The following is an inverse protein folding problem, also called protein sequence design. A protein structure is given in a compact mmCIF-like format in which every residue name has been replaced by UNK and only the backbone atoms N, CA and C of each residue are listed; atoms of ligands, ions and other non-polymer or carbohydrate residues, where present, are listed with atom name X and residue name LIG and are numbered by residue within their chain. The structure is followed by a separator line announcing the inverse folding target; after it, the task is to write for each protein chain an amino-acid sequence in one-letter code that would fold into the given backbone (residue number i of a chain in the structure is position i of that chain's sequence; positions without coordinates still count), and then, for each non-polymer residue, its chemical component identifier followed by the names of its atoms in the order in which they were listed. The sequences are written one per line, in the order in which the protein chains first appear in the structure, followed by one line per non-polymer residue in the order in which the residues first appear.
data_IF_422874266269
#
_entry.id   IF_422874266269
#
_cell.length_a   1.000
_cell.length_b   1.000
_cell.length_c   1.000
_cell.angle_alpha   90.00
_cell.angle_beta   90.00
_cell.angle_gamma   90.00
#
_symmetry.space_group_name_H-M   'P 1'
#
loop_
_entity.id
_entity.type
_entity.pdbx_description
1 polymer ?
#
# COMPACT_ATOMS: atom_id res chain seq x y z
N UNK A 1 -7.21 -7.19 15.75
CA UNK A 1 -6.61 -7.88 15.04
C UNK A 1 -6.81 -8.97 14.64
N UNK A 2 -6.80 -9.53 13.91
CA UNK A 2 -6.65 -10.97 13.40
C UNK A 2 -5.48 -11.80 13.97
N UNK A 3 -6.01 -13.55 14.56
CA UNK A 3 -4.84 -14.49 14.38
C UNK A 3 -3.19 -14.33 13.70
N UNK A 4 -3.23 -15.51 13.74
CA UNK A 4 -1.76 -16.27 12.91
C UNK A 4 -2.33 -16.73 11.74
N UNK A 5 -3.13 -17.62 12.22
CA UNK A 5 -3.84 -18.23 11.04
C UNK A 5 -4.74 -17.78 10.08
N UNK A 6 -5.68 -16.82 10.70
CA UNK A 6 -6.37 -16.10 10.04
C UNK A 6 -5.58 -15.05 9.28
N UNK A 7 -4.39 -14.66 9.56
CA UNK A 7 -3.59 -13.86 8.57
C UNK A 7 -2.82 -14.65 7.72
N UNK A 8 -2.31 -15.85 7.37
CA UNK A 8 -1.98 -17.19 6.86
C UNK A 8 -2.87 -17.03 5.82
N UNK A 9 -4.33 -17.39 5.82
CA UNK A 9 -5.32 -17.76 4.91
C UNK A 9 -5.39 -16.12 4.39
N UNK A 10 -5.90 -15.36 4.92
CA UNK A 10 -5.94 -13.89 3.85
C UNK A 10 -5.04 -13.75 2.96
N UNK A 11 -3.81 -13.56 3.65
CA UNK A 11 -2.17 -13.35 2.68
C UNK A 11 -2.48 -14.39 1.07
N UNK A 12 -2.55 -15.85 1.65
CA UNK A 12 -2.56 -16.54 0.69
C UNK A 12 -3.90 -16.67 -0.45
N UNK A 13 -5.15 -15.90 0.27
CA UNK A 13 -6.04 -16.14 -0.75
C UNK A 13 -5.87 -14.76 -1.10
N UNK A 14 -5.10 -13.74 -1.07
CA UNK A 14 -5.03 -12.40 -1.67
C UNK A 14 -4.03 -12.50 -2.76
N UNK A 15 -2.91 -13.61 -2.57
CA UNK A 15 -2.00 -14.61 -3.44
C UNK A 15 -2.89 -15.20 -4.89
N UNK A 16 -3.88 -15.93 -4.42
CA UNK A 16 -4.62 -16.53 -4.97
C UNK A 16 -5.58 -15.53 -5.92
N UNK A 17 -6.12 -14.56 -5.63
CA UNK A 17 -6.96 -13.59 -6.06
C UNK A 17 -5.98 -13.32 -7.67
N UNK A 18 -4.90 -12.82 -7.34
CA UNK A 18 -4.16 -12.16 -8.07
C UNK A 18 -3.23 -12.95 -8.84
N UNK A 19 -3.04 -13.74 -8.92
CA UNK A 19 -1.72 -15.37 -9.88
C UNK A 19 -2.59 -15.64 -10.91
N UNK A 20 -1.84 -16.12 -11.62
CA UNK A 20 -2.72 -16.17 -13.07
C UNK A 20 -3.11 -17.99 -13.31
N UNK A 21 -2.80 -18.55 -11.81
CA UNK A 21 -3.41 -20.14 -11.91
C UNK A 21 -4.50 -20.72 -11.01
N UNK A 22 -4.97 -21.88 -11.26
CA UNK A 22 -5.69 -21.67 -10.56
C UNK A 22 -5.59 -23.22 -8.77
N UNK A 23 -4.33 -23.14 -8.81
CA UNK A 23 -3.88 -23.62 -7.59
C UNK A 23 -3.66 -23.03 -6.07
N UNK A 24 -4.42 -23.51 -5.63
CA UNK A 24 -4.91 -23.03 -4.50
C UNK A 24 -3.66 -23.34 -3.47
N UNK A 25 -3.28 -21.86 -2.72
CA UNK A 25 -2.19 -21.96 -1.60
C UNK A 25 -2.70 -22.72 -0.74
N UNK A 26 -1.75 -23.33 0.46
CA UNK A 26 -1.90 -23.25 1.68
C UNK A 26 -3.05 -22.92 1.98
N UNK A 27 -4.12 -23.16 2.80
CA UNK A 27 -5.46 -22.25 2.97
C UNK A 27 -5.29 -21.18 2.55
N UNK A 28 -5.49 -20.90 1.71
CA UNK A 28 -5.69 -20.06 0.20
C UNK A 28 -7.09 -20.20 -0.29
N UNK A 29 -7.55 -19.65 -1.44
CA UNK A 29 -8.56 -19.43 -1.68
C UNK A 29 -8.80 -19.29 -3.58
N UNK A 30 -9.26 -20.22 -4.24
CA UNK A 30 -9.58 -20.37 -5.63
C UNK A 30 -11.09 -20.44 -6.12
N UNK A 31 -11.44 -20.61 -7.22
CA UNK A 31 -12.90 -21.32 -7.35
C UNK A 31 -13.63 -22.24 -6.55
N UNK A 32 -13.34 -23.10 -5.70
CA UNK A 32 -13.83 -24.26 -5.12
C UNK A 32 -14.56 -23.10 -4.06
N UNK A 33 -13.30 -22.96 -3.01
CA UNK A 33 -13.26 -22.48 -1.85
C UNK A 33 -14.37 -21.55 -1.50
N UNK A 34 -14.59 -20.05 -2.83
CA UNK A 34 -15.57 -19.55 -3.50
C UNK A 34 -16.75 -19.74 -2.99
N UNK A 35 -17.17 -21.53 -3.92
CA UNK A 35 -18.43 -21.58 -4.51
C UNK A 35 -18.69 -22.47 -2.70
N UNK A 36 -17.78 -23.18 -2.21
CA UNK A 36 -18.31 -23.25 -0.61
C UNK A 36 -18.37 -22.35 0.35
N UNK A 37 -18.15 -21.42 -0.16
CA UNK A 37 -18.50 -20.22 1.19
C UNK A 37 -19.71 -19.72 0.44
N UNK A 38 -20.83 -20.01 -0.68
CA UNK A 38 -21.83 -19.75 -1.01
C UNK A 38 -22.25 -18.68 -2.31
N UNK A 39 -20.36 -17.95 -2.34
CA UNK A 39 -20.58 -16.85 -2.93
C UNK A 39 -20.50 -17.27 -4.52
N UNK A 40 -21.17 -16.00 -5.68
CA UNK A 40 -20.97 -16.85 -6.88
C UNK A 40 -19.90 -16.02 -7.69
N UNK A 41 -19.34 -15.59 -7.31
CA UNK A 41 -17.93 -15.19 -8.27
C UNK A 41 -16.83 -15.97 -7.91
N UNK A 42 -15.40 -16.03 -8.36
CA UNK A 42 -14.49 -16.27 -8.14
C UNK A 42 -13.36 -14.93 -8.23
N UNK A 43 -11.99 -15.91 -7.73
CA UNK A 43 -10.80 -14.84 -8.07
C UNK A 43 -10.49 -14.39 -9.34
N UNK A 44 -9.87 -13.67 -9.53
CA UNK A 44 -10.07 -12.38 -10.87
C UNK A 44 -8.63 -13.14 -12.03
N UNK A 45 -7.49 -13.88 -10.66
CA UNK A 45 -6.51 -14.53 -11.33
C UNK A 45 -5.69 -13.24 -12.65
N UNK A 46 -5.95 -12.11 -11.87
CA UNK A 46 -5.32 -10.71 -12.58
C UNK A 46 -5.03 -10.10 -11.60
N UNK A 47 -3.75 -9.19 -11.37
CA UNK A 47 -3.30 -7.98 -10.91
C UNK A 47 -4.30 -6.81 -10.18
N UNK A 48 -4.50 -6.63 -9.34
CA UNK A 48 -5.38 -5.53 -8.59
C UNK A 48 -5.67 -4.25 -9.56
N UNK A 49 -6.60 -4.12 -9.43
CA UNK A 49 -7.24 -2.81 -10.06
C UNK A 49 -7.44 -1.96 -9.76
N UNK A 50 -8.29 -2.17 -8.63
CA UNK A 50 -8.52 -1.54 -7.28
C UNK A 50 -8.16 -1.90 -6.26
N UNK A 51 -8.18 -0.84 -5.01
CA UNK A 51 -7.85 -1.23 -3.99
C UNK A 51 -8.99 -2.20 -3.42
N UNK A 52 -10.29 -1.42 -3.73
CA UNK A 52 -11.58 -1.76 -3.42
C UNK A 52 -11.87 -3.83 -3.68
N UNK A 53 -11.41 -4.25 -4.95
CA UNK A 53 -11.15 -5.35 -5.16
C UNK A 53 -10.74 -6.19 -4.10
N UNK A 54 -9.95 -5.43 -3.19
CA UNK A 54 -9.33 -6.30 -1.89
C UNK A 54 -11.02 -6.88 -0.87
N UNK A 55 -12.04 -6.03 -1.28
CA UNK A 55 -13.33 -6.62 -0.51
C UNK A 55 -14.02 -8.06 -0.88
N UNK A 56 -13.76 -8.32 -2.37
CA UNK A 56 -13.97 -9.29 -2.42
C UNK A 56 -13.01 -10.89 -2.45
N UNK A 57 -12.20 -10.71 -2.00
CA UNK A 57 -10.68 -11.61 -1.36
C UNK A 57 -11.77 -12.38 -0.30
N UNK A 58 -11.46 -13.77 -0.17
CA UNK A 58 -12.29 -14.66 0.74
C UNK A 58 -11.47 -14.69 2.30
N UNK A 59 -12.30 -14.35 3.27
CA UNK A 59 -11.85 -13.78 4.50
C UNK A 59 -11.25 -12.32 4.91
N UNK A 60 -12.04 -11.27 3.74
CA UNK A 60 -11.30 -9.95 4.01
C UNK A 60 -12.30 -9.46 4.92
N UNK A 61 -12.41 -8.90 5.92
CA UNK A 61 -13.46 -8.23 6.49
C UNK A 61 -13.37 -6.85 6.37
N UNK A 62 -14.22 -5.48 6.84
CA UNK A 62 -14.19 -4.27 6.94
C UNK A 62 -13.25 -3.71 7.88
N UNK A 63 -12.83 -4.05 8.68
CA UNK A 63 -11.67 -3.74 9.99
C UNK A 63 -10.41 -4.28 9.45
N UNK A 64 -10.36 -5.00 8.64
CA UNK A 64 -8.86 -5.54 7.91
C UNK A 64 -8.46 -4.83 6.99
N UNK A 65 -9.75 -4.61 5.81
CA UNK A 65 -9.45 -3.09 5.35
C UNK A 65 -8.87 -2.22 5.11
N UNK A 66 -10.30 -1.59 6.31
CA UNK A 66 -9.69 -0.08 6.76
C UNK A 66 -8.18 -0.23 7.55
N UNK A 67 -7.89 -1.21 7.72
CA UNK A 67 -6.78 -0.77 8.45
C UNK A 67 -5.36 -1.07 7.19
N UNK A 68 -5.79 -2.01 6.11
CA UNK A 68 -4.79 -2.42 4.95
C UNK A 68 -4.70 -1.18 4.35
N UNK A 69 -6.01 -0.77 3.80
CA UNK A 69 -6.23 0.25 2.72
C UNK A 69 -4.78 1.47 2.91
N UNK A 70 -4.88 2.09 3.83
CA UNK A 70 -3.83 3.40 3.66
C UNK A 70 -2.14 2.53 3.83
N UNK A 71 -1.73 1.47 3.67
CA UNK A 71 -0.77 0.43 3.53
C UNK A 71 -0.36 0.25 2.33
N UNK A 72 -1.48 -0.08 1.22
CA UNK A 72 -1.30 -0.80 -0.01
C UNK A 72 -1.35 0.17 -1.16
N UNK A 73 -1.02 -0.15 -2.57
CA UNK A 73 -1.36 0.74 -3.40
C UNK A 73 -1.44 -0.31 -4.78
N UNK A 74 -1.95 -0.25 -5.92
CA UNK A 74 -2.41 -1.02 -7.34
C UNK A 74 -1.51 -0.12 -7.95
N UNK A 75 -1.37 1.26 -8.12
CA UNK A 75 -0.38 2.42 -8.72
C UNK A 75 0.73 2.41 -8.97
N UNK A 76 1.74 1.47 -8.21
CA UNK A 76 3.17 1.92 -7.71
C UNK A 76 4.12 0.85 -9.22
N UNK A 77 3.31 -0.19 -9.05
CA UNK A 77 3.95 -1.24 -9.67
C UNK A 77 5.05 -1.96 -9.36
N UNK A 78 5.52 -1.36 -8.02
CA UNK A 78 6.90 -2.15 -7.68
C UNK A 78 6.51 -3.13 -6.72
N UNK A 79 7.70 -4.01 -6.80
CA UNK A 79 7.48 -4.90 -5.90
C UNK A 79 8.09 -4.45 -4.61
N UNK A 80 8.65 -3.38 -4.71
CA UNK A 80 9.36 -2.79 -3.08
C UNK A 80 8.81 -1.61 -2.62
N UNK A 81 8.70 -1.34 -1.33
CA UNK A 81 8.95 -0.09 -0.43
C UNK A 81 9.75 0.91 -1.17
N UNK A 82 9.37 2.39 -0.86
CA UNK A 82 10.74 3.20 -1.41
C UNK A 82 10.57 3.92 -0.10
N UNK A 83 11.57 3.83 0.69
CA UNK A 83 11.55 4.28 2.12
C UNK A 83 12.07 5.84 2.19
N UNK A 84 12.58 6.06 0.99
CA UNK A 84 12.50 7.86 1.24
C UNK A 84 11.31 8.83 1.31
N UNK A 85 10.26 7.96 0.83
CA UNK A 85 9.18 8.38 0.89
C UNK A 85 7.64 7.90 1.38
N UNK A 86 7.98 6.54 2.00
CA UNK A 86 6.86 5.92 2.66
C UNK A 86 6.48 6.26 3.81
N UNK A 87 4.91 6.23 3.97
CA UNK A 87 4.36 6.64 5.08
C UNK A 87 4.97 6.29 6.57
N UNK A 88 5.14 6.60 7.90
CA UNK A 88 5.04 6.52 8.99
C UNK A 88 4.58 5.25 9.02
N UNK A 89 3.72 4.40 8.40
CA UNK A 89 2.33 3.22 8.68
C UNK A 89 3.52 1.62 8.16
N UNK A 90 3.70 2.32 6.69
CA UNK A 90 4.16 1.85 6.39
C UNK A 90 5.33 1.35 6.68
N UNK A 91 6.39 2.03 6.98
CA UNK A 91 7.72 2.09 7.38
C UNK A 91 7.67 0.63 8.82
N UNK A 92 7.05 1.19 9.89
CA UNK A 92 6.30 0.55 10.55
C UNK A 92 5.80 -0.85 10.20
N UNK A 93 5.03 -0.99 9.66
CA UNK A 93 5.14 -2.50 8.87
C UNK A 93 5.81 -3.15 8.45
N UNK A 94 6.69 -2.70 7.37
CA UNK A 94 7.41 -3.13 6.99
C UNK A 94 8.90 -3.47 7.12
N UNK A 95 9.59 -2.75 8.35
CA UNK A 95 10.61 -3.10 9.35
C UNK A 95 10.43 -3.71 10.62
N UNK A 96 9.44 -3.66 11.20
CA UNK A 96 9.64 -3.97 12.68
C UNK A 96 10.12 -3.49 13.30
N UNK A 97 10.48 -2.43 13.46
CA UNK A 97 11.19 -0.94 13.88
C UNK A 97 10.75 -0.58 14.70
N UNK A 98 11.10 -0.21 16.22
CA UNK A 98 10.61 0.63 17.06
C UNK A 98 10.17 1.94 16.57
N UNK A 99 9.32 2.48 17.17
CA UNK A 99 8.42 3.82 16.34
C UNK A 99 9.53 5.08 16.51
N UNK A 100 10.18 4.90 17.83
CA UNK A 100 11.35 6.04 17.62
C UNK A 100 11.97 6.57 17.30
N UNK A 101 12.78 4.93 16.22
CA UNK A 101 13.59 5.17 15.31
C UNK A 101 12.76 5.58 13.79
N UNK A 102 11.74 5.04 13.47
CA UNK A 102 11.41 5.28 12.65
C UNK A 102 10.74 6.81 12.36
N UNK A 103 10.12 7.34 13.71
CA UNK A 103 10.03 8.95 14.10
C UNK A 103 11.72 10.05 13.57
N UNK A 104 12.28 9.45 14.28
CA UNK A 104 13.94 9.90 14.14
C UNK A 104 14.39 9.68 12.89
N UNK A 105 13.89 8.91 11.61
CA UNK A 105 14.18 8.60 9.97
C UNK A 105 13.40 9.52 9.85
N UNK A 106 12.57 9.87 9.87
CA UNK A 106 11.15 10.87 9.25
C UNK A 106 11.44 12.08 9.43
N UNK A 107 11.92 12.71 10.69
CA UNK A 107 13.10 13.48 10.97
C UNK A 107 13.93 14.22 10.47
N UNK A 108 15.19 13.42 10.41
CA UNK A 108 15.95 13.42 9.41
C UNK A 108 15.89 13.27 7.92
N UNK A 109 14.95 13.09 7.47
CA UNK A 109 14.29 12.92 5.64
C UNK A 109 13.62 14.06 5.63
N UNK A 110 12.85 14.74 6.29
CA UNK A 110 12.00 16.03 6.48
C UNK A 110 13.17 16.99 6.46
N UNK A 111 14.61 17.06 7.56
CA UNK A 111 15.66 17.80 7.63
C UNK A 111 16.36 18.19 5.72
N UNK A 112 16.76 16.91 5.74
CA UNK A 112 17.56 16.58 4.73
C UNK A 112 16.58 16.70 3.41
N UNK A 113 15.30 17.01 3.24
CA UNK A 113 14.32 17.04 1.82
C UNK A 113 14.62 19.37 1.95
N UNK A 114 14.44 19.89 3.24
CA UNK A 114 14.36 21.21 3.34
C UNK A 114 15.64 21.83 2.88
N UNK A 115 16.97 21.18 3.04
CA UNK A 115 18.22 21.56 2.49
C UNK A 115 18.80 20.87 1.18
N UNK A 116 17.71 20.33 0.73
CA UNK A 116 17.96 20.00 -0.87
C UNK A 116 18.70 18.76 -0.74
N UNK A 117 19.04 18.32 0.14
CA UNK A 117 20.21 16.69 0.41
C UNK A 117 19.44 15.96 0.47
N UNK A 118 19.60 14.26 -0.76
CA UNK A 118 19.03 13.09 -0.06
C UNK A 118 18.38 13.24 1.26
N UNK A 119 17.63 11.74 1.03
CA UNK A 119 17.11 11.00 2.10
C UNK A 119 18.07 10.24 2.64
N UNK A 120 18.24 10.53 4.14
CA UNK A 120 19.34 9.38 4.62
C UNK A 120 18.71 8.04 4.41
N UNK A 121 19.93 7.11 4.34
CA UNK A 121 20.10 6.11 4.32
C UNK A 121 19.20 5.15 5.56
N UNK A 122 17.69 4.54 5.36
CA UNK A 122 16.93 3.84 6.18
C UNK A 122 17.93 3.06 7.16
N UNK A 123 17.61 3.18 8.64
CA UNK A 123 18.30 2.41 9.59
C UNK A 123 18.41 1.07 9.41
N UNK A 124 17.96 -0.15 8.96
CA UNK A 124 17.80 -1.65 8.72
C UNK A 124 17.96 -1.83 6.98
N UNK A 125 19.11 -2.92 6.67
CA UNK A 125 19.52 -3.20 5.66
C UNK A 125 18.22 -4.45 5.46
N UNK A 126 17.67 -4.16 5.03
CA UNK A 126 15.88 -5.10 4.53
C UNK A 126 16.41 -5.68 3.29
N UNK A 127 18.09 -5.68 2.54
CA UNK A 127 18.12 -6.36 1.02
C UNK A 127 17.15 -5.65 0.25
N UNK A 128 16.60 -4.44 0.94
CA UNK A 128 15.95 -3.31 -0.31
C UNK A 128 16.50 -2.09 -0.75
N UNK A 129 17.14 -2.21 -1.59
CA UNK A 129 17.54 -0.80 -2.36
C UNK A 129 17.10 0.64 -1.55
N UNK A 130 17.95 1.14 -1.04
CA UNK A 130 17.62 2.80 -0.35
C UNK A 130 17.14 3.83 -1.28
N UNK A 131 17.18 3.32 -3.16
CA UNK A 131 17.19 4.34 -4.31
C UNK A 131 15.70 4.58 -3.76
N UNK A 132 15.75 5.89 -4.00
CA UNK A 132 14.14 6.34 -4.85
C UNK A 132 14.36 6.21 -5.86
N UNK A 133 13.71 4.72 -6.06
CA UNK A 133 12.97 4.82 -7.49
C UNK A 133 12.24 5.77 -7.77
N UNK A 134 12.49 5.52 -9.05
CA UNK A 134 11.73 7.32 -9.88
C UNK A 134 10.10 6.73 -9.48
N UNK A 135 9.81 6.96 -8.47
CA UNK A 135 7.95 6.70 -7.89
C UNK A 135 8.10 7.75 -8.75
N UNK A 136 7.09 8.11 -10.22
CA UNK A 136 6.92 9.23 -10.60
C UNK A 136 5.28 9.03 -9.90
N UNK A 137 4.54 8.39 -9.10
CA UNK A 137 3.48 8.29 -8.46
C UNK A 137 3.63 8.31 -6.67
N UNK A 138 2.85 9.76 -6.42
CA UNK A 138 2.40 10.27 -5.24
C UNK A 138 0.61 10.55 -4.79
N UNK A 139 0.63 9.89 -3.53
CA UNK A 139 -0.78 10.15 -2.82
C UNK A 139 -0.94 11.75 -2.42
N UNK A 140 -1.57 12.34 -2.77
CA UNK A 140 -1.92 13.44 -2.02
C UNK A 140 -2.78 14.18 -1.18
N UNK A 141 -2.57 13.93 -0.09
CA UNK A 141 -3.55 14.42 1.10
C UNK A 141 -3.53 15.79 1.40
N UNK A 142 -5.17 16.31 1.13
CA UNK A 142 -5.31 17.71 1.49
C UNK A 142 -6.23 17.21 2.94
N UNK A 143 -6.26 18.10 3.95
CA UNK A 143 -7.20 18.29 4.61
C UNK A 143 -7.47 19.91 4.86
N UNK A 144 -8.63 19.69 5.62
CA UNK A 144 -8.67 21.06 5.46
C UNK A 144 -9.89 21.21 7.19
N UNK A 145 -9.55 22.28 7.78
CA UNK A 145 -10.20 22.32 9.63
C UNK A 145 -10.93 23.26 9.81
N UNK A 146 -12.10 23.57 10.17
CA UNK A 146 -12.96 25.36 9.75
C UNK A 146 -12.99 25.50 11.59
N UNK A 147 -13.10 26.61 11.97
CA UNK A 147 -13.45 26.91 13.37
C UNK A 147 -14.48 26.48 14.06
N UNK A 148 -15.57 25.68 13.59
CA UNK A 148 -16.72 24.91 14.36
C UNK A 148 -16.41 23.78 14.67
N UNK A 149 -14.98 23.03 13.99
CA UNK A 149 -14.81 21.70 14.44
C UNK A 149 -15.05 20.76 12.70
N UNK A 150 -15.66 21.24 11.74
CA UNK A 150 -15.78 20.90 10.77
C UNK A 150 -14.60 20.15 9.88
N UNK A 151 -14.37 18.73 9.22
CA UNK A 151 -13.33 18.69 8.45
C UNK A 151 -13.38 18.00 7.42
N UNK A 152 -12.93 18.61 6.42
CA UNK A 152 -12.53 17.93 5.01
C UNK A 152 -11.68 17.41 4.73
N UNK A 153 -11.24 16.38 3.77
CA UNK A 153 -10.01 15.58 3.78
C UNK A 153 -10.31 15.34 1.77
N UNK A 154 -9.49 15.49 1.47
CA UNK A 154 -9.29 14.93 -0.28
C UNK A 154 -8.14 14.15 -0.30
N UNK A 155 -8.03 13.00 -0.87
CA UNK A 155 -6.93 12.02 -1.23
C UNK A 155 -6.77 11.64 -2.72
N UNK A 156 -5.64 11.99 -3.23
CA UNK A 156 -5.52 12.05 -4.94
C UNK A 156 -4.07 11.30 -5.32
N UNK A 157 -4.55 10.74 -5.87
CA UNK A 157 -3.21 9.57 -6.31
C UNK A 157 -3.01 10.65 -7.83
N UNK A 158 -1.46 10.99 -7.89
CA UNK A 158 -0.81 11.53 -9.27
C UNK A 158 0.29 10.61 -9.74
N UNK A 159 0.69 10.38 -11.54
CA UNK A 159 1.44 10.44 -11.37
C UNK A 159 2.37 11.57 -12.13
N UNK A 160 3.50 11.61 -11.98
CA UNK A 160 4.17 13.11 -12.34
C UNK A 160 4.54 12.39 -14.00
N UNK A 161 4.35 13.42 -14.87
CA UNK A 161 5.43 12.77 -15.99
C UNK A 161 6.27 13.87 -16.35
N UNK A 162 7.39 12.45 -16.74
CA UNK A 162 8.38 12.72 -17.28
C UNK A 162 9.23 13.34 -18.32
N UNK A 163 7.93 14.08 -19.02
CA UNK A 163 8.34 14.09 -20.77
C UNK A 163 8.16 15.69 -20.81
N UNK A 164 8.12 16.41 -20.02
CA UNK A 164 7.67 17.73 -20.67
C UNK A 164 6.88 18.22 -20.75
N UNK A 165 5.84 17.24 -21.03
CA UNK A 165 4.44 17.90 -21.33
C UNK A 165 3.58 18.86 -20.85
N UNK A 166 2.39 19.48 -21.65
CA UNK A 166 1.25 20.78 -21.43
C UNK A 166 0.44 20.50 -20.20
N UNK A 167 1.23 18.74 -18.99
CA UNK A 167 0.48 18.12 -17.87
C UNK A 167 1.18 17.97 -17.33
N UNK A 168 2.45 18.27 -16.22
CA UNK A 168 3.01 18.27 -14.85
C UNK A 168 2.61 16.65 -14.56
N UNK A 169 1.45 16.27 -14.33
CA UNK A 169 1.37 15.30 -13.76
C UNK A 169 -0.18 14.40 -14.57
N UNK A 170 -0.36 13.39 -13.90
CA UNK A 170 -1.80 13.00 -14.53
C UNK A 170 -2.20 12.50 -13.15
N UNK A 171 -4.09 12.81 -12.93
CA UNK A 171 -4.45 12.14 -11.68
C UNK A 171 -5.21 11.08 -12.16
N UNK A 172 -4.91 9.55 -11.48
CA UNK A 172 -4.93 8.11 -11.25
C UNK A 172 -5.94 8.07 -10.48
N UNK A 173 -6.64 9.02 -9.15
CA UNK A 173 -7.38 8.32 -8.24
C UNK A 173 -7.99 9.77 -7.98
#
# INVERSE_FOLDING_TARGET
PIDTAQQSKLVNAIIDWRDADELVHIDGAEKEEYQEAGLNYQPSNKPFESIEELQLVLGMDKSVLSWIEPLVTVYSRQPQVSFPIASREVLQAVSGLDTGLIDSYILMRLENAKNNLPAPPFPVNTGQNNSAGANNILTLVSEALINDGSRASLSVVIKKSDNGGRTPFQILK
#
